data_IF_493347099965
#
_entry.id   IF_493347099965
#
_cell.length_a   1.000
_cell.length_b   1.000
_cell.length_c   1.000
_cell.angle_alpha   90.00
_cell.angle_beta   90.00
_cell.angle_gamma   90.00
#
_symmetry.space_group_name_H-M   'P 1'
#
loop_
_entity.id
_entity.type
_entity.pdbx_description
1 polymer ?
#
# COMPACT_ATOMS: atom_id res chain seq x y z
N UNK A 1 -9.42 -5.29 -23.82
CA UNK A 1 -10.35 -5.03 -23.32
C UNK A 1 -11.22 -3.48 -23.64
N UNK A 2 -12.34 -3.77 -24.07
CA UNK A 2 -13.30 -2.90 -24.82
C UNK A 2 -14.22 -1.78 -23.58
N UNK A 3 -13.98 -0.54 -24.07
CA UNK A 3 -14.42 0.63 -22.95
C UNK A 3 -15.68 0.28 -22.19
N UNK A 4 -15.90 -0.52 -22.75
CA UNK A 4 -17.65 -1.27 -22.87
C UNK A 4 -17.32 -2.15 -21.09
N UNK A 5 -16.55 -3.19 -21.33
CA UNK A 5 -16.23 -4.35 -20.05
C UNK A 5 -15.88 -3.38 -19.01
N UNK A 6 -14.83 -2.28 -19.20
CA UNK A 6 -13.96 -1.72 -18.32
C UNK A 6 -15.10 -0.62 -17.59
N UNK A 7 -16.64 -0.13 -18.12
CA UNK A 7 -17.03 0.31 -17.51
C UNK A 7 -18.39 -0.61 -16.68
N UNK A 8 -18.81 -1.87 -17.54
CA UNK A 8 -19.24 -2.68 -16.56
C UNK A 8 -18.41 -3.81 -15.27
N UNK A 9 -17.24 -3.62 -15.64
CA UNK A 9 -16.41 -4.03 -14.63
C UNK A 9 -16.63 -3.20 -12.92
N UNK A 10 -16.66 -1.55 -13.31
CA UNK A 10 -17.05 -0.44 -12.32
C UNK A 10 -18.01 -0.84 -11.53
N UNK A 11 -18.95 -1.36 -12.13
CA UNK A 11 -20.22 -1.67 -11.13
C UNK A 11 -20.07 -3.06 -10.27
N UNK A 12 -19.73 -3.89 -10.74
CA UNK A 12 -19.47 -5.18 -10.04
C UNK A 12 -17.97 -5.73 -9.35
N UNK A 13 -17.16 -4.89 -9.64
CA UNK A 13 -15.74 -5.02 -9.10
C UNK A 13 -15.18 -3.73 -8.07
N UNK A 14 -15.05 -4.40 -7.31
CA UNK A 14 -13.98 -3.45 -5.86
C UNK A 14 -12.67 -3.59 -6.12
N UNK A 15 -12.04 -5.18 -7.03
CA UNK A 15 -10.59 -4.64 -5.97
C UNK A 15 -10.00 -3.94 -7.45
N UNK A 16 -10.24 -4.07 -8.39
CA UNK A 16 -9.58 -2.96 -9.58
C UNK A 16 -10.07 -1.21 -9.84
N UNK A 17 -9.17 -0.59 -9.17
CA UNK A 17 -9.41 0.62 -9.22
C UNK A 17 -10.71 1.30 -8.03
N UNK A 18 -11.68 2.28 -8.29
CA UNK A 18 -12.57 2.73 -7.52
C UNK A 18 -13.89 2.16 -8.48
N UNK A 19 -14.81 1.74 -7.67
CA UNK A 19 -16.14 1.24 -8.39
C UNK A 19 -17.31 2.43 -8.58
N UNK A 20 -18.33 2.43 -9.30
CA UNK A 20 -19.17 3.71 -10.14
C UNK A 20 -19.61 4.29 -8.84
N UNK A 21 -20.05 3.52 -7.64
CA UNK A 21 -20.24 4.63 -6.51
C UNK A 21 -19.29 5.42 -5.80
N UNK A 22 -18.04 5.03 -5.47
CA UNK A 22 -16.60 5.56 -5.15
C UNK A 22 -16.63 6.49 -5.71
N UNK A 23 -16.84 6.50 -7.05
CA UNK A 23 -16.98 8.12 -8.09
C UNK A 23 -17.75 8.63 -8.02
N UNK A 24 -18.95 8.65 -7.96
CA UNK A 24 -19.91 9.63 -7.46
C UNK A 24 -19.92 10.21 -5.99
N UNK A 25 -19.96 9.56 -5.53
CA UNK A 25 -19.20 9.74 -3.65
C UNK A 25 -18.32 11.06 -3.63
N UNK A 26 -17.02 10.52 -4.55
CA UNK A 26 -15.95 11.57 -4.32
C UNK A 26 -16.38 12.37 -4.94
N UNK A 27 -16.85 12.41 -6.19
CA UNK A 27 -17.41 13.82 -7.13
C UNK A 27 -18.23 15.12 -6.36
N UNK A 28 -18.98 14.55 -5.21
CA UNK A 28 -20.08 15.07 -4.36
C UNK A 28 -19.48 15.69 -3.16
N UNK A 29 -18.70 14.56 -2.48
CA UNK A 29 -18.25 15.24 -1.47
C UNK A 29 -16.87 14.90 -1.25
N UNK A 30 -15.69 14.80 -1.93
CA UNK A 30 -14.39 14.84 -2.10
C UNK A 30 -13.92 15.74 -2.45
N UNK A 31 -12.41 16.79 -1.81
CA UNK A 31 -11.87 17.53 -2.31
C UNK A 31 -10.41 16.68 -2.67
N UNK A 32 -9.83 16.97 -3.95
CA UNK A 32 -8.55 16.00 -4.21
C UNK A 32 -7.54 17.20 -3.39
N UNK A 33 -6.30 16.07 -2.91
CA UNK A 33 -5.55 16.78 -2.07
C UNK A 33 -4.35 16.63 -2.58
N UNK A 34 -4.16 15.18 -3.38
CA UNK A 34 -2.94 14.79 -4.15
C UNK A 34 -2.76 13.79 -4.82
N UNK A 35 -1.82 13.59 -5.46
CA UNK A 35 -1.23 12.05 -5.62
C UNK A 35 0.09 11.53 -5.57
N UNK A 36 0.60 10.07 -5.37
CA UNK A 36 1.66 9.80 -4.90
C UNK A 36 2.77 9.33 -6.37
N UNK A 37 3.74 8.57 -5.75
CA UNK A 37 4.67 8.25 -7.21
C UNK A 37 4.28 6.93 -7.53
N UNK A 38 3.59 6.42 -7.12
CA UNK A 38 2.54 5.15 -8.06
C UNK A 38 1.03 5.22 -8.61
N UNK A 39 0.72 6.74 -8.52
CA UNK A 39 -0.48 6.98 -8.89
C UNK A 39 -1.58 7.49 -8.43
N UNK A 40 -1.94 6.60 -6.85
CA UNK A 40 -2.74 6.79 -5.88
C UNK A 40 -2.99 8.48 -6.05
N UNK A 41 -4.56 8.24 -5.77
CA UNK A 41 -5.24 9.78 -5.50
C UNK A 41 -5.55 9.39 -4.10
N UNK A 42 -5.42 10.80 -3.87
CA UNK A 42 -5.74 11.10 -2.34
C UNK A 42 -7.20 12.00 -2.16
N UNK A 43 -7.86 11.85 -1.51
CA UNK A 43 -9.25 12.30 -0.90
C UNK A 43 -9.26 12.91 0.18
N UNK A 44 -9.86 14.28 0.86
CA UNK A 44 -10.65 14.07 2.15
C UNK A 44 -12.58 14.80 2.01
N UNK A 45 -13.02 14.79 3.07
CA UNK A 45 -14.19 15.57 2.98
C UNK A 45 -14.01 17.11 2.48
N UNK A 46 -14.91 17.22 1.88
CA UNK A 46 -14.62 18.66 1.11
C UNK A 46 -15.06 19.60 1.92
N UNK A 47 -13.92 20.99 1.79
CA UNK A 47 -13.65 21.79 2.76
C UNK A 47 -13.12 21.43 4.61
N UNK A 48 -12.84 19.98 4.84
CA UNK A 48 -12.28 19.87 5.74
C UNK A 48 -13.67 19.21 6.81
N UNK A 49 -14.92 18.73 6.18
CA UNK A 49 -16.09 19.16 7.17
C UNK A 49 -15.86 17.41 8.08
N UNK A 50 -15.84 17.67 9.09
CA UNK A 50 -16.22 16.61 10.25
C UNK A 50 -17.05 15.66 10.33
N UNK A 51 -16.80 14.61 9.90
CA UNK A 51 -17.73 13.16 10.26
C UNK A 51 -18.60 13.11 11.63
N UNK A 52 -19.67 13.49 12.13
CA UNK A 52 -20.52 13.13 13.22
C UNK A 52 -19.93 12.24 14.03
N UNK A 53 -19.62 10.72 13.07
CA UNK A 53 -19.49 9.48 13.91
C UNK A 53 -17.96 9.26 13.59
N UNK A 54 -17.33 10.27 13.20
CA UNK A 54 -15.84 9.50 13.63
C UNK A 54 -14.73 10.66 14.21
N UNK A 55 -15.70 11.63 14.24
CA UNK A 55 -14.96 12.93 14.90
C UNK A 55 -13.62 13.78 14.40
N UNK A 56 -13.94 13.36 13.16
CA UNK A 56 -12.28 13.81 12.48
C UNK A 56 -12.83 14.00 10.61
N UNK A 57 -12.44 14.63 9.73
CA UNK A 57 -12.67 14.75 8.40
C UNK A 57 -12.11 13.16 7.73
N UNK A 58 -13.41 12.59 6.48
CA UNK A 58 -12.69 11.39 6.24
C UNK A 58 -11.73 11.52 4.99
N UNK A 59 -10.66 10.68 5.47
CA UNK A 59 -9.53 11.12 4.43
C UNK A 59 -9.60 9.43 3.66
N UNK A 60 -9.37 8.72 2.03
CA UNK A 60 -9.15 7.99 1.72
C UNK A 60 -8.15 8.14 0.53
N UNK A 61 -7.75 6.92 -0.21
CA UNK A 61 -7.26 6.63 -1.45
C UNK A 61 -7.85 6.03 -2.37
N UNK A 62 -7.82 6.68 -3.72
CA UNK A 62 -8.06 6.01 -5.03
C UNK A 62 -7.30 5.10 -5.40
N UNK A 63 -6.87 3.70 -5.48
CA UNK A 63 -6.00 3.05 -6.33
C UNK A 63 -5.53 3.53 -7.59
N UNK A 64 -4.24 3.34 -8.12
CA UNK A 64 -4.43 3.28 -9.47
C UNK A 64 -3.36 1.65 -9.88
N UNK A 65 -4.86 1.12 -10.26
CA UNK A 65 -4.89 -0.60 -10.41
C UNK A 65 -5.73 -1.03 -9.02
N UNK A 66 -5.02 -1.98 -9.01
CA UNK A 66 -5.56 -3.30 -7.62
C UNK A 66 -5.37 -2.82 -6.41
N UNK A 67 -6.60 -2.40 -5.88
CA UNK A 67 -6.66 -1.68 -4.64
C UNK A 67 -6.12 -2.75 -3.22
N UNK A 68 -5.01 -2.24 -3.25
CA UNK A 68 -3.89 -3.03 -2.20
C UNK A 68 -3.23 -1.84 -1.38
N UNK A 69 -3.43 -1.58 -0.16
CA UNK A 69 -2.94 -1.03 1.22
C UNK A 69 -1.73 -0.66 1.17
N UNK A 70 -1.00 -2.03 0.62
CA UNK A 70 0.37 -1.54 0.84
C UNK A 70 1.00 -0.59 -0.27
N UNK A 71 0.39 -0.17 -1.46
CA UNK A 71 1.40 0.73 -2.41
C UNK A 71 1.02 1.94 -1.19
N UNK A 72 0.55 2.50 -1.00
CA UNK A 72 0.64 3.56 -0.43
C UNK A 72 1.81 4.10 0.83
N UNK A 73 2.82 4.63 0.14
CA UNK A 73 3.87 5.42 1.00
C UNK A 73 3.96 5.78 1.67
N UNK A 74 4.49 5.59 3.05
CA UNK A 74 4.53 6.18 4.21
C UNK A 74 4.12 7.42 4.73
N UNK A 75 4.52 8.28 3.89
CA UNK A 75 4.05 9.78 3.81
C UNK A 75 2.43 9.84 3.96
N UNK A 76 2.20 9.18 2.93
CA UNK A 76 0.80 9.30 2.71
C UNK A 76 0.11 8.66 3.84
N UNK A 77 0.53 7.66 4.18
CA UNK A 77 0.15 6.95 4.81
C UNK A 77 0.13 7.09 6.48
N UNK A 78 0.44 8.11 6.76
CA UNK A 78 0.27 9.16 8.02
C UNK A 78 -0.54 9.56 8.06
N UNK A 79 -0.74 10.77 6.95
CA UNK A 79 -1.81 11.52 6.55
C UNK A 79 -3.19 10.88 6.65
N UNK A 80 -2.99 9.45 5.93
CA UNK A 80 -3.90 9.15 5.55
C UNK A 80 -5.03 8.02 7.07
N UNK A 81 -4.24 8.03 8.18
CA UNK A 81 -4.53 7.51 9.06
C UNK A 81 -4.33 8.58 10.60
N UNK A 82 -4.47 9.88 9.99
CA UNK A 82 -4.55 10.98 10.74
C UNK A 82 -3.49 10.90 12.21
N UNK A 83 -2.42 10.37 11.85
CA UNK A 83 -1.18 10.40 12.27
C UNK A 83 -0.11 12.08 12.24
N UNK A 84 -0.86 12.44 11.12
CA UNK A 84 -0.06 13.58 10.43
C UNK A 84 -1.22 14.21 9.59
N UNK A 85 -1.57 15.95 10.42
CA UNK A 85 -2.34 16.77 9.59
C UNK A 85 -2.19 17.05 8.40
N UNK A 86 -0.88 17.26 7.89
CA UNK A 86 -0.56 18.29 6.97
C UNK A 86 -0.61 17.33 5.67
N UNK A 87 -0.63 16.96 4.77
CA UNK A 87 -0.41 16.71 3.50
C UNK A 87 0.94 16.76 2.80
N UNK A 88 1.52 15.82 2.15
CA UNK A 88 2.91 15.34 1.87
C UNK A 88 3.46 16.44 0.42
N UNK A 89 1.75 16.89 -0.08
CA UNK A 89 2.18 17.93 -0.92
C UNK A 89 2.22 19.01 -0.35
N UNK A 90 2.41 19.73 1.12
CA UNK A 90 1.88 20.79 1.54
C UNK A 90 3.59 20.75 2.01
N UNK A 91 4.10 19.72 2.65
CA UNK A 91 5.50 19.78 3.29
C UNK A 91 6.15 18.46 2.64
N UNK A 92 7.69 19.06 2.25
CA UNK A 92 8.38 18.06 1.52
C UNK A 92 8.97 17.16 2.85
N UNK A 93 8.87 15.76 3.01
CA UNK A 93 9.50 15.09 3.71
C UNK A 93 10.80 14.99 3.42
N UNK A 94 12.03 15.23 4.16
CA UNK A 94 13.23 15.04 4.01
C UNK A 94 13.32 13.51 3.76
N UNK A 95 13.93 12.87 2.50
CA UNK A 95 14.17 12.05 2.75
C UNK A 95 15.51 11.37 3.93
N UNK A 96 15.67 10.18 4.89
CA UNK A 96 17.12 10.32 6.07
C UNK A 96 17.74 9.16 5.27
N UNK A 97 19.08 9.30 5.33
CA UNK A 97 20.13 8.48 4.43
C UNK A 97 20.27 6.99 4.81
N UNK A 98 19.39 6.40 5.17
CA UNK A 98 18.90 5.13 5.30
C UNK A 98 17.58 4.64 4.86
N UNK A 99 16.65 5.26 4.52
CA UNK A 99 15.43 5.71 3.93
C UNK A 99 15.91 4.48 2.32
N UNK A 100 15.06 3.60 2.05
CA UNK A 100 15.11 3.00 1.03
C UNK A 100 13.87 3.29 0.34
N UNK A 101 13.66 3.29 -0.39
CA UNK A 101 12.40 3.45 -1.77
C UNK A 101 11.20 2.33 -1.52
N UNK A 102 9.94 3.40 -1.38
CA UNK A 102 8.99 1.94 -0.79
C UNK A 102 8.65 0.88 -1.78
N UNK A 103 8.50 -0.03 -1.48
CA UNK A 103 8.00 -1.06 -1.86
C UNK A 103 6.49 -2.03 -1.65
N UNK A 104 5.84 -2.04 -2.56
CA UNK A 104 4.41 -2.72 -2.01
C UNK A 104 4.85 -4.23 -1.91
N UNK A 105 3.85 -4.78 -0.87
CA UNK A 105 3.73 -6.10 -0.37
C UNK A 105 4.23 -6.85 -1.60
N UNK A 106 5.22 -7.62 -1.82
CA UNK A 106 5.33 -8.81 -2.89
C UNK A 106 5.02 -10.16 -2.89
N UNK A 107 4.11 -10.49 -1.61
CA UNK A 107 4.01 -11.53 -1.09
C UNK A 107 2.54 -12.51 -2.37
N UNK A 108 3.12 -13.41 -2.87
CA UNK A 108 2.15 -13.54 -4.19
C UNK A 108 3.00 -13.47 -5.51
N UNK A 109 3.66 -13.31 -5.21
CA UNK A 109 4.43 -12.48 -6.69
C UNK A 109 5.85 -13.12 -6.92
N UNK A 110 6.49 -13.12 -7.92
CA UNK A 110 7.89 -13.65 -8.00
C UNK A 110 8.55 -13.11 -7.50
N UNK A 111 8.52 -11.72 -6.70
CA UNK A 111 9.79 -10.97 -5.86
C UNK A 111 9.02 -11.19 -4.37
N UNK A 112 8.64 -12.21 -4.20
CA UNK A 112 7.71 -12.81 -2.92
C UNK A 112 9.42 -13.30 -1.67
N UNK A 113 9.77 -12.97 -0.77
CA UNK A 113 10.79 -13.01 0.09
C UNK A 113 10.60 -14.21 0.17
N UNK A 114 11.53 -15.59 -0.25
CA UNK A 114 11.62 -16.86 0.25
C UNK A 114 12.78 -17.45 0.78
N UNK A 115 12.54 -17.73 2.05
CA UNK A 115 13.36 -18.41 2.78
C UNK A 115 14.43 -19.76 2.55
N UNK A 116 15.59 -19.08 2.52
CA UNK A 116 16.64 -20.39 1.97
C UNK A 116 16.27 -22.12 2.15
N UNK A 117 15.72 -22.37 3.24
CA UNK A 117 15.33 -23.36 3.88
C UNK A 117 13.95 -23.73 3.45
N UNK A 118 13.37 -23.21 2.51
CA UNK A 118 11.59 -23.28 1.77
C UNK A 118 12.28 -24.44 0.78
N UNK A 119 11.22 -25.21 0.81
CA UNK A 119 11.48 -25.74 -0.29
C UNK A 119 10.83 -25.17 -1.82
N UNK A 120 10.29 -24.12 -1.69
CA UNK A 120 10.31 -23.25 -2.71
C UNK A 120 11.26 -22.35 -3.17
N UNK A 121 12.47 -22.50 -2.17
CA UNK A 121 13.84 -22.22 -2.76
C UNK A 121 14.73 -22.85 -2.86
N UNK A 122 15.70 -22.80 -2.11
CA UNK A 122 16.84 -23.73 -2.35
C UNK A 122 16.58 -25.20 -1.61
N UNK A 123 15.97 -25.22 -0.34
CA UNK A 123 15.54 -26.17 0.22
C UNK A 123 17.06 -26.52 0.82
N UNK A 124 17.69 -25.36 1.41
CA UNK A 124 18.93 -25.95 2.25
C UNK A 124 19.16 -24.51 3.04
N UNK A 125 19.10 -24.60 4.19
CA UNK A 125 19.27 -23.49 4.69
C UNK A 125 21.09 -23.68 4.99
N UNK A 126 21.50 -22.02 4.96
CA UNK A 126 23.29 -21.87 5.14
C UNK A 126 23.41 -22.29 6.25
N UNK A 127 24.59 -22.51 6.49
CA UNK A 127 24.92 -23.11 8.33
C UNK A 127 25.28 -21.68 8.66
N UNK A 128 24.43 -21.91 9.99
CA UNK A 128 24.95 -21.08 10.88
C UNK A 128 25.73 -21.19 11.99
N UNK A 129 26.22 -20.26 12.94
CA UNK A 129 27.62 -20.61 13.96
C UNK A 129 27.25 -21.24 14.93
N UNK A 130 25.72 -21.26 15.04
CA UNK A 130 25.23 -22.41 16.13
C UNK A 130 24.71 -23.79 16.05
N UNK A 131 25.40 -24.13 14.89
CA UNK A 131 24.84 -25.60 14.37
C UNK A 131 25.80 -26.40 14.75
N UNK A 132 25.10 -27.42 15.30
CA UNK A 132 25.96 -28.20 15.77
C UNK A 132 26.55 -29.15 14.40
N UNK A 133 28.14 -29.50 15.36
CA UNK A 133 29.01 -30.40 14.79
C UNK A 133 28.51 -31.59 15.62
N UNK A 134 28.19 -33.04 14.98
CA UNK A 134 28.31 -34.17 15.71
C UNK A 134 29.61 -34.40 16.16
N UNK A 135 29.93 -34.74 17.03
CA UNK A 135 31.40 -35.62 17.51
C UNK A 135 31.36 -36.84 16.98
N UNK A 136 32.49 -37.45 16.71
CA UNK A 136 33.26 -38.25 15.92
C UNK A 136 34.16 -38.65 16.89
N UNK A 137 33.85 -40.31 17.10
CA UNK A 137 35.04 -40.80 18.27
C UNK A 137 36.29 -40.44 17.54
N UNK A 138 37.60 -40.48 18.19
CA UNK A 138 38.77 -39.97 17.46
C UNK A 138 38.88 -41.33 16.65
N UNK A 139 39.62 -41.15 15.35
CA UNK A 139 40.57 -42.13 14.23
C UNK A 139 41.83 -41.95 15.08
#
# INVERSE_FOLDING_TARGET
MTRAMNFLLRFFTWWNGWTFGTQVWTSLYGEFVGEDEFGNRYYRTRGGKIDPSLGFERRWVVYNGVAEASTVPPSWHGWLHHTVDIPPTKEKVVPRPWWKPHRANMTGTPGAHRPTGSTLAQGRRPKATGDYKAWTPGR
#
